data_IF_625142782650
#
_entry.id   IF_625142782650
#
_cell.length_a   1.000
_cell.length_b   1.000
_cell.length_c   1.000
_cell.angle_alpha   90.00
_cell.angle_beta   90.00
_cell.angle_gamma   90.00
#
_symmetry.space_group_name_H-M   'P 1'
#
loop_
_entity.id
_entity.type
_entity.pdbx_description
1 polymer ?
#
# COMPACT_ATOMS: atom_id res chain seq x y z
N UNK A 1 24.48 -6.74 -4.51
CA UNK A 1 23.30 -6.62 -4.11
C UNK A 1 22.90 -4.71 -4.18
N UNK A 2 22.04 -4.67 -5.31
CA UNK A 2 21.23 -3.10 -5.35
C UNK A 2 20.63 -2.77 -4.61
N UNK A 3 20.29 -1.58 -4.23
CA UNK A 3 19.94 -0.83 -2.99
C UNK A 3 18.43 -0.86 -3.98
N UNK A 4 18.11 -0.59 -4.78
CA UNK A 4 17.10 -0.71 -5.90
C UNK A 4 15.98 -2.25 -5.27
N UNK A 5 16.68 -3.58 -5.12
CA UNK A 5 15.87 -3.89 -4.42
C UNK A 5 15.53 -4.61 -3.37
N UNK A 6 15.94 -4.19 -2.56
CA UNK A 6 15.91 -3.60 -1.15
C UNK A 6 14.34 -2.28 -0.71
N UNK A 7 14.64 -1.17 -1.68
CA UNK A 7 13.54 -0.32 -1.68
C UNK A 7 12.66 -1.01 -2.53
N UNK A 8 12.37 -1.84 -3.40
CA UNK A 8 11.01 -2.36 -3.73
C UNK A 8 10.52 -3.20 -2.57
N UNK A 9 11.22 -4.09 -1.87
CA UNK A 9 10.91 -4.47 -1.18
C UNK A 9 9.84 -3.88 0.12
N UNK A 10 10.62 -3.02 0.14
CA UNK A 10 10.22 -2.09 1.47
C UNK A 10 8.78 -1.38 0.72
N UNK A 11 8.83 -1.12 -0.30
CA UNK A 11 7.33 -0.29 -1.20
C UNK A 11 6.41 -1.38 -0.88
N UNK A 12 6.74 -2.85 -1.29
CA UNK A 12 5.65 -3.70 -1.09
C UNK A 12 5.29 -3.98 0.28
N UNK A 13 6.20 -4.20 1.53
CA UNK A 13 5.81 -4.07 2.14
C UNK A 13 4.94 -3.23 2.98
N UNK A 14 5.14 -1.74 2.51
CA UNK A 14 4.55 -0.50 3.12
C UNK A 14 2.68 -0.95 2.02
N UNK A 15 3.18 -1.15 1.15
CA UNK A 15 1.22 -1.30 0.50
C UNK A 15 0.48 -2.17 1.07
N UNK A 16 1.61 -3.55 1.54
CA UNK A 16 0.87 -4.58 2.14
C UNK A 16 -0.08 -4.42 3.92
N UNK A 17 1.26 -3.02 4.86
CA UNK A 17 0.96 -2.71 6.11
C UNK A 17 -0.58 -1.97 5.76
N UNK A 18 -0.50 -0.71 4.22
CA UNK A 18 -1.75 -0.03 4.48
C UNK A 18 -2.61 -0.44 4.24
N UNK A 19 -2.99 -1.76 2.97
CA UNK A 19 -3.71 -2.22 2.80
C UNK A 19 -3.99 -3.11 4.09
N UNK A 20 -3.72 -3.83 5.56
CA UNK A 20 -3.70 -3.86 6.39
C UNK A 20 -4.69 -3.03 7.24
N UNK A 21 -4.24 -1.51 7.11
CA UNK A 21 -5.14 -0.92 7.61
C UNK A 21 -6.25 -0.38 7.09
N UNK A 22 -6.35 -0.13 5.62
CA UNK A 22 -7.74 -0.56 5.47
C UNK A 22 -8.70 -1.13 6.06
N UNK A 23 -8.11 -2.62 5.86
CA UNK A 23 -9.24 -3.42 6.44
C UNK A 23 -9.48 -3.61 8.06
N UNK A 24 -8.70 -3.30 8.62
CA UNK A 24 -8.51 -2.61 10.11
C UNK A 24 -9.50 -1.53 10.60
N UNK A 25 -9.43 -0.57 9.42
CA UNK A 25 -10.52 0.58 9.96
C UNK A 25 -11.90 0.18 9.39
N UNK A 26 -12.01 -0.34 8.34
CA UNK A 26 -13.43 -0.83 7.81
C UNK A 26 -13.80 -2.06 9.17
N UNK A 27 -12.83 -2.76 9.29
CA UNK A 27 -13.21 -3.81 10.13
C UNK A 27 -13.77 -3.03 11.63
N UNK A 28 -13.38 -2.48 12.26
CA UNK A 28 -13.46 -1.26 13.41
C UNK A 28 -14.90 -0.36 13.15
N UNK A 29 -15.07 0.15 12.32
CA UNK A 29 -16.36 0.99 12.01
C UNK A 29 -17.38 0.02 12.09
N UNK A 30 -17.69 -1.42 11.49
CA UNK A 30 -18.55 -2.33 11.28
C UNK A 30 -18.78 -2.56 13.17
N UNK A 31 -18.15 -1.96 14.41
CA UNK A 31 -18.13 -2.86 15.13
C UNK A 31 -19.23 -1.52 16.26
N UNK A 32 -19.62 -1.96 17.20
CA UNK A 32 -20.61 -0.91 18.02
C UNK A 32 -20.07 0.38 18.18
N UNK A 33 -18.74 0.53 18.80
CA UNK A 33 -18.00 1.56 18.75
C UNK A 33 -17.25 2.24 17.38
N UNK A 34 -17.47 1.99 16.61
CA UNK A 34 -17.45 2.41 15.34
C UNK A 34 -17.66 4.42 15.08
N UNK A 35 -16.45 4.96 15.50
CA UNK A 35 -16.34 6.28 15.29
C UNK A 35 -16.28 6.35 13.67
N UNK A 36 -16.90 8.01 13.11
CA UNK A 36 -16.67 7.99 11.49
C UNK A 36 -15.24 8.39 11.10
N UNK A 37 -14.53 8.41 12.43
CA UNK A 37 -12.89 8.55 12.36
C UNK A 37 -12.29 7.52 11.55
N UNK A 38 -12.86 6.09 11.70
CA UNK A 38 -12.06 5.12 11.21
C UNK A 38 -12.33 4.95 10.05
N UNK A 39 -13.54 5.31 9.21
CA UNK A 39 -13.84 5.25 7.73
C UNK A 39 -13.01 6.36 7.30
N UNK A 40 -12.77 7.84 7.63
CA UNK A 40 -12.03 8.53 7.00
C UNK A 40 -9.82 8.15 6.81
N UNK A 41 -9.92 7.34 8.59
CA UNK A 41 -8.22 6.87 8.12
C UNK A 41 -8.35 5.85 7.37
N UNK A 42 -9.17 5.20 7.19
CA UNK A 42 -9.36 4.04 6.02
C UNK A 42 -9.18 4.46 4.88
N UNK A 43 -10.11 5.33 4.63
CA UNK A 43 -10.18 6.34 3.21
C UNK A 43 -8.89 7.01 2.24
N UNK A 44 -7.98 7.12 3.54
CA UNK A 44 -6.61 7.98 3.62
C UNK A 44 -4.99 6.46 3.15
N UNK A 45 -5.35 5.77 4.22
CA UNK A 45 -4.94 4.67 3.66
C UNK A 45 -5.03 3.71 2.68
N UNK A 46 -6.48 3.83 2.30
CA UNK A 46 -6.90 3.30 0.98
C UNK A 46 -6.17 4.01 -1.10
N UNK A 47 -6.37 5.35 -0.34
CA UNK A 47 -5.45 6.06 -1.03
C UNK A 47 -3.94 6.09 -0.96
N UNK A 48 -3.14 5.87 0.03
CA UNK A 48 -2.09 5.11 0.09
C UNK A 48 -1.63 4.46 -0.37
N UNK A 49 -2.52 3.45 -0.37
CA UNK A 49 -2.24 1.68 -1.29
C UNK A 49 -1.96 2.11 -2.68
N UNK A 50 -3.21 2.74 -3.57
CA UNK A 50 -3.70 3.09 -4.72
C UNK A 50 -2.16 3.83 -5.23
N UNK A 51 -2.22 4.79 -4.83
CA UNK A 51 -0.35 5.78 -4.91
C UNK A 51 1.04 4.67 -4.95
N UNK A 52 0.99 4.13 -3.88
CA UNK A 52 2.20 3.44 -3.92
C UNK A 52 2.27 2.15 -4.97
N UNK A 53 1.09 1.65 -4.82
CA UNK A 53 0.60 0.52 -5.91
C UNK A 53 1.21 0.74 -7.38
N UNK A 54 0.19 2.08 -7.87
CA UNK A 54 0.71 2.60 -9.27
C UNK A 54 2.58 2.71 -9.09
N UNK A 55 3.06 3.56 -7.89
CA UNK A 55 4.14 3.59 -8.06
C UNK A 55 5.35 2.18 -8.19
N UNK A 56 4.39 1.26 -7.41
CA UNK A 56 5.42 0.10 -7.52
C UNK A 56 4.99 -1.02 -9.13
N UNK A 57 4.05 -0.42 -9.41
CA UNK A 57 3.79 -1.27 -11.02
C UNK A 57 4.70 -0.17 -11.88
N UNK A 58 4.31 1.38 -11.90
CA UNK A 58 5.66 1.94 -12.70
C UNK A 58 7.11 2.00 -12.39
N UNK A 59 7.48 1.01 -11.57
CA UNK A 59 8.92 0.99 -11.19
C UNK A 59 9.11 -0.20 -11.87
N UNK A 60 8.07 -1.93 -11.11
CA UNK A 60 8.21 -2.64 -11.95
C UNK A 60 8.42 -2.57 -13.82
N UNK A 61 7.76 -2.11 -14.26
CA UNK A 61 7.49 -1.75 -15.86
C UNK A 61 8.52 -1.39 -16.08
N UNK A 62 9.09 -0.11 -15.19
CA UNK A 62 10.62 0.45 -15.88
C UNK A 62 11.85 -1.03 -15.47
N UNK A 63 11.63 -1.32 -14.47
CA UNK A 63 12.38 -2.60 -14.15
C UNK A 63 12.75 -3.58 -15.05
N UNK A 64 11.52 -3.96 -15.39
CA UNK A 64 11.33 -5.27 -16.65
C UNK A 64 11.79 -4.16 -17.98
N UNK A 65 11.23 -3.52 -18.41
CA UNK A 65 12.30 -2.39 -19.71
C UNK A 65 13.31 -1.89 -19.44
N UNK A 66 14.05 -1.82 -18.39
CA UNK A 66 15.32 -2.37 -18.36
C UNK A 66 15.86 -3.50 -18.33
N UNK A 67 15.71 -4.26 -18.86
CA UNK A 67 16.21 -5.77 -19.02
C UNK A 67 16.74 -6.73 -18.07
N UNK A 68 16.13 -7.13 -17.68
CA UNK A 68 16.31 -8.46 -17.18
C UNK A 68 15.52 -9.58 -17.19
N UNK A 69 16.19 -10.23 -18.58
CA UNK A 69 15.78 -11.90 -18.78
C UNK A 69 16.25 -12.57 -17.64
#
# INVERSE_FOLDING_TARGET
MSLRAIHLVFIAASILLAAFMVIWGVAMFMTERGVAWHLAFAAGSFCAVVAMGIYAVKFVRKTREIGMH
#
